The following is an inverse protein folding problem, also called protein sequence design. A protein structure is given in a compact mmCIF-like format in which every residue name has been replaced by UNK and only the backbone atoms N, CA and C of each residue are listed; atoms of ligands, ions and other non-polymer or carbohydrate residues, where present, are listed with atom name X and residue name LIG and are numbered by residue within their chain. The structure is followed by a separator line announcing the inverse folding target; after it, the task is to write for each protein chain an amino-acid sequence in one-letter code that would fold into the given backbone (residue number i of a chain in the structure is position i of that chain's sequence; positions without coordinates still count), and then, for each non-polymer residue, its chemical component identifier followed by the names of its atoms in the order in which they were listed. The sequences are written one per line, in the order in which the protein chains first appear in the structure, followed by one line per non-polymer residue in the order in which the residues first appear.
data_IF_725322652947
#
_entry.id   IF_725322652947
#
_cell.length_a   1.000
_cell.length_b   1.000
_cell.length_c   1.000
_cell.angle_alpha   90.00
_cell.angle_beta   90.00
_cell.angle_gamma   90.00
#
_symmetry.space_group_name_H-M   'P 1'
#
loop_
_entity.id
_entity.type
_entity.pdbx_description
1 polymer ?
#
# COMPACT_ATOMS: atom_id res chain seq x y z
N UNK A 1 -9.33 30.27 30.56
CA UNK A 1 -9.05 31.65 31.06
C UNK A 1 -7.67 32.74 30.79
N UNK A 2 -6.70 31.71 30.70
CA UNK A 2 -5.20 32.02 30.18
C UNK A 2 -4.86 30.97 29.26
N UNK A 3 -4.91 31.33 27.96
CA UNK A 3 -4.60 31.12 27.10
C UNK A 3 -3.05 30.85 26.70
N UNK A 4 -2.54 31.77 26.83
CA UNK A 4 -0.90 32.41 26.64
C UNK A 4 -0.31 31.49 27.69
N UNK A 5 -0.88 30.46 28.77
CA UNK A 5 0.05 30.11 29.65
C UNK A 5 -0.37 28.36 28.87
N UNK A 6 -0.65 28.17 27.94
CA UNK A 6 -1.16 26.80 27.49
C UNK A 6 -0.17 26.54 25.79
N UNK A 7 -0.02 25.41 25.76
CA UNK A 7 0.35 24.75 24.45
C UNK A 7 -0.85 24.16 23.30
N UNK A 8 -0.84 24.19 22.34
CA UNK A 8 -2.42 23.63 22.10
C UNK A 8 -2.01 22.75 20.88
N UNK A 9 -1.91 21.82 21.35
CA UNK A 9 -1.58 20.10 20.56
C UNK A 9 -2.91 20.54 19.25
N UNK A 10 -3.79 20.61 19.14
CA UNK A 10 -4.34 20.66 17.94
C UNK A 10 -4.08 21.91 16.71
N UNK A 11 -3.62 22.96 17.37
CA UNK A 11 -3.05 23.96 16.47
C UNK A 11 -1.83 23.26 15.49
N UNK A 12 -1.00 22.21 15.97
CA UNK A 12 0.11 21.44 15.25
C UNK A 12 -0.32 20.52 14.30
N UNK A 13 -1.42 19.85 14.48
CA UNK A 13 -2.72 19.09 13.58
C UNK A 13 -2.74 20.06 12.06
N UNK A 14 -3.43 21.00 12.72
CA UNK A 14 -3.67 22.07 11.88
C UNK A 14 -2.55 22.35 10.86
N UNK A 15 -1.65 23.09 11.32
CA UNK A 15 -0.65 23.39 11.08
C UNK A 15 0.17 22.49 10.16
N UNK A 16 0.04 21.20 10.66
CA UNK A 16 0.91 20.10 10.10
C UNK A 16 -0.27 19.55 8.66
N UNK A 17 -1.31 19.88 8.60
CA UNK A 17 -2.81 19.40 7.67
C UNK A 17 -2.47 20.06 6.24
N UNK A 18 -1.96 21.56 6.87
CA UNK A 18 -1.79 22.95 6.01
C UNK A 18 -0.51 22.69 5.17
N UNK A 19 0.75 22.00 6.26
CA UNK A 19 2.01 22.25 5.40
C UNK A 19 1.92 20.81 4.14
N UNK A 20 1.34 19.50 4.23
CA UNK A 20 1.16 18.60 4.04
C UNK A 20 0.33 18.71 2.51
N UNK A 21 -0.63 19.91 2.70
CA UNK A 21 -1.56 20.21 1.85
C UNK A 21 -1.29 21.20 0.72
N UNK A 22 0.29 21.78 1.13
CA UNK A 22 1.18 22.74 0.58
C UNK A 22 2.16 21.22 -0.17
N UNK A 23 2.55 20.63 0.21
CA UNK A 23 3.73 19.81 0.18
C UNK A 23 2.98 18.99 -1.30
N UNK A 24 1.93 18.47 -1.54
CA UNK A 24 1.29 18.19 -2.20
C UNK A 24 1.25 18.64 -3.90
N UNK A 25 1.29 19.83 -3.77
CA UNK A 25 1.55 20.68 -4.87
C UNK A 25 2.67 19.94 -5.73
N UNK A 26 4.00 19.80 -4.76
CA UNK A 26 5.06 19.32 -5.22
C UNK A 26 5.81 17.74 -4.95
N UNK A 27 4.89 17.24 -4.72
CA UNK A 27 5.23 15.20 -5.52
C UNK A 27 4.49 15.27 -6.84
N UNK A 28 5.48 13.93 -7.33
CA UNK A 28 5.37 13.33 -8.82
C UNK A 28 3.67 12.93 -8.44
N UNK A 29 2.89 13.16 -9.63
CA UNK A 29 1.61 12.92 -10.13
C UNK A 29 1.23 11.19 -9.37
N UNK A 30 1.74 10.32 -9.36
CA UNK A 30 1.44 8.88 -8.92
C UNK A 30 1.68 8.49 -7.64
N UNK A 31 2.60 9.72 -6.80
CA UNK A 31 3.06 9.83 -5.07
C UNK A 31 1.31 10.24 -4.39
N UNK A 32 1.37 9.50 -3.48
CA UNK A 32 -0.08 9.73 -2.69
C UNK A 32 0.54 10.27 -1.34
N UNK A 33 -0.17 11.07 -0.57
CA UNK A 33 -0.59 11.41 1.06
C UNK A 33 -1.75 11.41 1.21
N UNK A 34 -2.24 10.39 1.80
CA UNK A 34 -4.05 10.48 2.49
C UNK A 34 -3.42 11.02 4.47
N UNK A 35 -4.61 11.91 4.57
CA UNK A 35 -4.30 12.21 6.07
C UNK A 35 -6.06 12.64 6.70
N UNK A 36 -5.76 11.98 7.92
CA UNK A 36 -7.26 12.41 8.65
C UNK A 36 -6.91 13.13 10.51
N UNK A 37 -7.35 13.55 10.94
CA UNK A 37 -7.07 13.91 12.40
C UNK A 37 -7.78 13.03 13.25
N UNK A 38 -7.34 12.15 13.73
CA UNK A 38 -8.21 11.29 14.73
C UNK A 38 -8.68 11.57 15.80
N UNK A 39 -7.61 12.53 16.57
CA UNK A 39 -8.02 12.89 17.79
C UNK A 39 -7.20 14.99 18.01
N UNK A 40 -7.98 15.95 18.25
CA UNK A 40 -7.75 16.91 18.45
C UNK A 40 -8.46 18.00 19.82
N UNK A 41 -8.73 17.17 20.75
CA UNK A 41 -9.68 17.67 22.07
C UNK A 41 -11.04 17.03 21.86
N UNK A 42 -11.74 17.63 22.80
CA UNK A 42 -13.25 17.11 23.31
C UNK A 42 -14.55 18.17 23.81
N UNK A 43 -13.57 19.45 24.07
CA UNK A 43 -14.71 20.32 24.91
C UNK A 43 -13.87 21.55 24.12
N UNK A 44 -14.85 22.82 24.04
CA UNK A 44 -14.11 24.20 23.71
C UNK A 44 -13.19 24.88 24.42
N UNK A 45 -13.61 25.38 26.11
CA UNK A 45 -12.95 25.96 26.36
C UNK A 45 -11.60 25.03 27.48
N UNK A 46 -11.12 23.52 26.71
CA UNK A 46 -9.90 23.47 27.37
C UNK A 46 -8.97 23.43 26.14
N UNK A 47 -7.75 23.87 25.88
CA UNK A 47 -6.46 23.83 25.00
C UNK A 47 -6.42 22.26 24.85
N UNK A 48 -6.49 21.63 23.66
CA UNK A 48 -6.28 19.96 23.95
C UNK A 48 -4.57 19.69 23.96
N UNK A 49 -4.56 19.11 25.01
CA UNK A 49 -3.19 18.69 25.74
C UNK A 49 -2.30 17.48 24.42
N UNK A 50 -2.88 17.14 23.75
CA UNK A 50 -2.65 15.56 22.88
C UNK A 50 -3.72 16.26 21.26
N UNK A 51 -3.29 15.75 20.32
CA UNK A 51 -3.57 15.43 18.66
C UNK A 51 -3.05 14.19 18.54
N UNK A 52 -4.07 13.85 17.78
CA UNK A 52 -3.51 12.20 16.66
C UNK A 52 -3.92 12.44 15.71
N UNK A 53 -2.78 12.44 14.46
CA UNK A 53 -2.96 12.83 13.07
C UNK A 53 -2.21 11.27 12.46
N UNK A 54 -3.43 10.48 11.85
CA UNK A 54 -2.99 9.59 11.17
C UNK A 54 -2.72 10.22 9.25
N UNK A 55 -1.75 9.52 8.81
CA UNK A 55 -1.46 9.35 7.27
C UNK A 55 -0.55 8.49 6.67
N UNK A 56 -0.87 7.95 5.32
CA UNK A 56 -0.61 7.28 4.63
C UNK A 56 0.29 8.18 3.31
N UNK A 57 1.14 7.21 3.19
CA UNK A 57 2.72 7.80 1.82
C UNK A 57 2.28 6.50 1.14
N UNK A 58 2.33 6.84 -0.56
CA UNK A 58 2.08 5.72 -1.51
C UNK A 58 2.80 6.45 -2.08
N UNK A 59 4.17 5.68 -3.05
CA UNK A 59 5.06 5.40 -4.30
C UNK A 59 5.41 4.37 -4.61
N UNK A 60 5.77 4.48 -5.65
CA UNK A 60 6.24 2.90 -6.78
C UNK A 60 7.11 2.25 -6.34
N UNK A 61 8.35 2.90 -5.33
CA UNK A 61 9.50 2.47 -5.47
C UNK A 61 9.92 2.37 -3.79
N UNK A 62 10.45 1.92 -3.36
CA UNK A 62 11.23 1.84 -1.90
C UNK A 62 12.04 3.72 -1.73
N UNK A 63 12.94 3.90 -2.65
CA UNK A 63 13.37 5.37 -2.45
C UNK A 63 12.79 6.37 -2.54
N UNK A 64 11.78 6.06 -3.36
CA UNK A 64 10.67 7.48 -3.96
C UNK A 64 9.40 7.46 -2.17
N UNK A 65 9.13 6.22 -1.81
CA UNK A 65 8.58 6.14 -0.60
C UNK A 65 9.54 7.04 0.33
N UNK A 66 10.70 7.06 0.52
CA UNK A 66 11.01 7.26 1.74
C UNK A 66 11.52 8.70 1.71
N UNK A 67 11.95 9.04 0.57
CA UNK A 67 12.30 10.64 0.18
C UNK A 67 10.73 11.41 0.46
N UNK A 68 9.77 10.63 0.22
CA UNK A 68 8.21 11.14 0.15
C UNK A 68 8.02 11.27 1.85
N UNK A 69 8.24 10.41 2.17
CA UNK A 69 7.82 9.78 4.08
C UNK A 69 8.66 11.14 4.65
N UNK A 70 10.10 11.43 4.20
CA UNK A 70 10.86 12.35 4.83
C UNK A 70 10.58 13.77 4.99
N UNK A 71 9.81 14.19 3.74
CA UNK A 71 9.35 15.44 3.18
C UNK A 71 7.67 15.54 3.85
N UNK A 72 7.40 14.28 4.30
CA UNK A 72 5.78 14.16 5.26
C UNK A 72 6.29 14.61 6.61
N UNK A 73 7.58 14.06 7.10
CA UNK A 73 7.96 14.11 8.29
C UNK A 73 8.39 15.48 8.24
N UNK A 74 9.04 16.39 7.84
CA UNK A 74 9.74 17.43 7.83
C UNK A 74 8.32 18.98 8.01
N UNK A 75 7.25 18.55 7.65
CA UNK A 75 5.76 18.92 7.45
C UNK A 75 5.24 18.92 9.13
N UNK A 76 5.51 17.53 9.67
CA UNK A 76 5.16 17.37 11.18
C UNK A 76 5.87 18.27 12.29
N UNK A 77 7.17 17.64 11.44
CA UNK A 77 8.32 18.62 12.98
C UNK A 77 8.08 20.04 12.93
N UNK A 78 7.80 20.92 11.42
CA UNK A 78 8.06 21.89 11.33
C UNK A 78 6.55 22.57 12.13
N UNK A 79 5.37 22.19 12.00
CA UNK A 79 4.54 22.25 12.86
C UNK A 79 4.36 22.01 14.37
N UNK A 80 5.08 21.15 14.92
CA UNK A 80 5.45 21.15 16.57
C UNK A 80 6.44 21.78 16.84
N UNK A 81 7.03 22.43 15.89
CA UNK A 81 8.29 23.68 16.41
C UNK A 81 8.07 25.02 16.40
N UNK A 82 6.78 25.01 15.43
CA UNK A 82 6.11 26.33 15.47
C UNK A 82 5.42 26.86 16.18
N UNK A 83 4.59 25.29 17.03
CA UNK A 83 3.52 25.36 17.63
C UNK A 83 3.97 25.27 19.37
N UNK A 84 5.44 24.75 19.22
CA UNK A 84 6.10 24.43 20.98
C UNK A 84 5.42 23.14 21.55
N UNK A 85 5.21 22.28 20.39
CA UNK A 85 4.73 21.07 20.84
C UNK A 85 5.81 19.85 20.52
N UNK A 86 5.13 18.78 21.13
CA UNK A 86 6.22 17.73 21.44
C UNK A 86 5.83 16.53 20.14
N UNK A 87 6.35 16.21 19.35
CA UNK A 87 6.00 15.26 18.30
C UNK A 87 6.61 13.74 18.59
N UNK A 88 5.61 13.13 18.12
CA UNK A 88 5.92 11.41 18.50
C UNK A 88 5.55 10.51 16.81
N UNK A 89 6.08 10.09 16.68
CA UNK A 89 6.08 9.19 15.28
C UNK A 89 6.05 7.97 15.22
N UNK A 90 4.83 7.00 15.02
CA UNK A 90 4.68 5.59 15.08
C UNK A 90 4.05 5.51 14.26
N UNK A 91 5.12 4.12 13.60
CA UNK A 91 4.20 3.36 12.25
C UNK A 91 3.27 2.21 12.85
N UNK A 92 1.96 2.24 12.53
CA UNK A 92 0.78 1.54 12.98
C UNK A 92 0.56 0.35 12.29
N UNK A 93 1.14 0.13 11.19
CA UNK A 93 1.29 -1.22 10.03
C UNK A 93 2.85 -1.45 9.77
N UNK A 94 2.60 -2.55 9.45
CA UNK A 94 4.05 -2.73 8.40
C UNK A 94 4.21 -2.40 6.96
N UNK A 95 5.46 -2.01 6.88
CA UNK A 95 5.73 -1.48 5.23
C UNK A 95 4.93 -2.37 4.09
N UNK A 96 4.27 -2.04 3.06
CA UNK A 96 3.67 -2.88 2.26
C UNK A 96 4.83 -2.29 1.03
N UNK A 97 5.63 -3.14 0.58
CA UNK A 97 6.38 -3.34 -0.45
C UNK A 97 6.17 -3.40 -2.08
N UNK A 98 7.03 -2.85 -2.85
CA UNK A 98 5.89 -2.78 -4.13
C UNK A 98 5.99 -4.05 -4.62
N UNK A 99 4.76 -4.74 -5.18
CA UNK A 99 4.74 -5.94 -6.02
C UNK A 99 5.62 -6.50 -7.32
N UNK A 100 6.09 -7.30 -6.68
CA UNK A 100 6.90 -7.80 -8.32
C UNK A 100 6.01 -9.25 -8.78
N UNK A 101 5.72 -8.85 -9.88
CA UNK A 101 4.90 -10.18 -10.51
C UNK A 101 5.37 -10.67 -11.09
N UNK A 102 5.73 -11.97 -11.67
CA UNK A 102 6.47 -12.81 -12.05
C UNK A 102 5.91 -13.16 -13.49
N UNK A 103 6.63 -13.13 -14.75
CA UNK A 103 6.67 -13.00 -15.99
C UNK A 103 6.04 -14.37 -16.64
N UNK A 104 6.66 -15.27 -16.26
CA UNK A 104 6.41 -16.60 -16.15
C UNK A 104 4.60 -16.64 -16.05
N UNK A 105 4.31 -16.83 -14.63
CA UNK A 105 3.28 -17.12 -13.75
C UNK A 105 2.26 -16.48 -14.21
N UNK A 106 2.86 -15.21 -15.07
CA UNK A 106 1.68 -13.76 -15.20
C UNK A 106 1.09 -14.75 -16.73
N UNK A 107 2.28 -15.21 -17.47
CA UNK A 107 1.88 -15.90 -18.82
C UNK A 107 0.81 -16.98 -18.50
N UNK A 108 0.81 -18.26 -17.42
CA UNK A 108 0.20 -19.09 -17.44
C UNK A 108 -1.53 -18.89 -16.64
N UNK A 109 -1.51 -17.76 -16.35
CA UNK A 109 -2.56 -16.97 -15.42
C UNK A 109 -3.11 -16.46 -16.82
N UNK A 110 -2.51 -15.86 -17.73
CA UNK A 110 -3.24 -15.63 -18.72
C UNK A 110 -4.19 -16.57 -19.76
N UNK A 111 -2.97 -17.57 -19.95
CA UNK A 111 -3.38 -18.50 -20.96
C UNK A 111 -4.51 -19.38 -20.46
N UNK A 112 -4.52 -19.51 -19.16
CA UNK A 112 -5.71 -20.42 -18.15
C UNK A 112 -7.20 -19.53 -18.35
N UNK A 113 -6.83 -17.48 -17.69
CA UNK A 113 -7.88 -17.44 -18.32
C UNK A 113 -8.61 -17.17 -19.26
N UNK A 114 -7.78 -17.44 -20.50
CA UNK A 114 -8.32 -17.19 -21.85
C UNK A 114 -9.29 -18.37 -22.21
N UNK A 115 -9.04 -19.22 -21.56
CA UNK A 115 -10.00 -20.60 -21.62
C UNK A 115 -11.23 -20.30 -21.04
N UNK A 116 -11.59 -19.20 -20.23
CA UNK A 116 -12.77 -18.96 -19.51
C UNK A 116 -13.22 -17.42 -21.12
N UNK A 117 -12.78 -17.40 -21.56
CA UNK A 117 -12.78 -16.27 -22.41
C UNK A 117 -12.91 -14.59 -21.95
N UNK A 118 -11.97 -14.19 -20.71
CA UNK A 118 -11.46 -13.47 -19.86
C UNK A 118 -10.50 -12.62 -20.62
N UNK A 119 -10.34 -11.19 -20.48
CA UNK A 119 -9.21 -10.68 -20.89
C UNK A 119 -8.47 -9.87 -20.01
N UNK A 120 -7.22 -10.51 -19.98
CA UNK A 120 -6.43 -10.40 -18.88
C UNK A 120 -5.34 -8.89 -19.64
N UNK A 121 -5.94 -8.56 -20.00
CA UNK A 121 -5.31 -7.19 -20.92
C UNK A 121 -4.87 -6.20 -19.33
N UNK A 122 -3.65 -5.71 -18.92
CA UNK A 122 -3.31 -4.24 -18.07
C UNK A 122 -4.53 -3.24 -18.52
N UNK A 123 -4.84 -3.48 -17.25
CA UNK A 123 -6.20 -1.98 -17.44
C UNK A 123 -5.44 -0.84 -17.54
N UNK A 124 -5.77 0.30 -17.89
CA UNK A 124 -5.38 1.58 -18.08
C UNK A 124 -5.83 1.95 -16.50
N UNK A 125 -4.50 2.56 -15.86
CA UNK A 125 -5.40 3.56 -14.66
C UNK A 125 -5.72 2.68 -13.09
N UNK A 126 -5.92 1.47 -13.75
CA UNK A 126 -5.35 0.49 -12.27
C UNK A 126 -3.80 0.33 -11.51
N UNK A 127 -3.26 1.43 -11.06
CA UNK A 127 -2.54 1.88 -10.35
C UNK A 127 -1.92 2.13 -9.01
N UNK A 128 -1.79 1.50 -7.93
CA UNK A 128 -1.99 1.91 -6.45
C UNK A 128 -2.78 1.40 -5.54
N UNK A 129 -3.03 0.05 -5.85
CA UNK A 129 -3.68 -0.63 -4.67
C UNK A 129 -2.35 -1.29 -3.84
N UNK A 130 -2.14 -1.17 -2.43
CA UNK A 130 -1.40 -1.54 -1.22
C UNK A 130 -1.72 -3.10 -1.27
N UNK A 131 -0.41 -4.11 -0.89
CA UNK A 131 -0.85 -5.78 -0.57
C UNK A 131 -0.11 -5.96 -0.07
N UNK A 132 0.06 -6.56 0.92
CA UNK A 132 1.09 -7.52 1.55
C UNK A 132 1.44 -8.57 0.98
N UNK A 133 1.18 -9.18 -0.46
CA UNK A 133 1.63 -9.66 -1.48
C UNK A 133 3.03 -9.08 -2.07
N UNK A 134 3.15 -7.76 -2.22
CA UNK A 134 3.87 -6.88 -2.53
C UNK A 134 5.82 -7.36 -1.36
N UNK A 135 5.41 -7.78 -0.71
CA UNK A 135 6.76 -7.97 0.75
C UNK A 135 6.48 -9.74 0.23
N UNK A 136 5.91 -10.47 0.16
CA UNK A 136 6.31 -11.85 -0.48
C UNK A 136 6.93 -11.77 -1.73
N UNK A 137 6.53 -11.02 -2.95
CA UNK A 137 7.10 -10.78 -3.83
C UNK A 137 8.57 -10.96 -4.01
N UNK A 138 8.94 -10.05 -3.23
CA UNK A 138 10.34 -9.75 -2.60
C UNK A 138 11.08 -10.81 -2.38
N UNK A 139 10.38 -11.85 -1.67
CA UNK A 139 11.44 -13.18 -1.33
C UNK A 139 11.25 -14.21 -2.53
N UNK A 140 10.33 -14.37 -2.71
CA UNK A 140 9.67 -15.17 -3.78
C UNK A 140 8.65 -15.24 -5.18
N UNK A 141 9.49 -15.71 -6.12
CA UNK A 141 8.30 -15.47 -7.58
C UNK A 141 6.74 -15.69 -7.00
N UNK A 142 6.12 -14.76 -7.91
CA UNK A 142 5.19 -14.09 -7.02
C UNK A 142 3.86 -13.73 -8.63
N UNK A 143 2.47 -13.78 -8.07
CA UNK A 143 1.10 -13.66 -9.10
C UNK A 143 0.26 -13.39 -8.29
N UNK A 144 -0.35 -11.91 -7.82
CA UNK A 144 -0.98 -10.66 -7.49
C UNK A 144 -2.37 -10.58 -8.59
N UNK A 145 -2.95 -10.94 -9.56
CA UNK A 145 -3.50 -10.93 -10.58
C UNK A 145 -5.19 -9.51 -9.93
N UNK A 146 -5.52 -9.19 -10.55
CA UNK A 146 -7.09 -8.75 -10.80
C UNK A 146 -7.88 -9.28 -11.78
N UNK A 147 -9.30 -9.35 -10.46
CA UNK A 147 -10.24 -9.47 -11.78
C UNK A 147 -11.48 -8.89 -11.80
N UNK A 148 -12.22 -8.37 -12.48
CA UNK A 148 -13.59 -7.94 -12.95
C UNK A 148 -14.65 -8.57 -12.22
N UNK A 149 -15.43 -8.07 -11.79
CA UNK A 149 -16.74 -8.89 -11.25
C UNK A 149 -17.57 -8.22 -12.64
N UNK A 150 -18.26 -8.69 -13.17
CA UNK A 150 -19.57 -8.07 -14.23
C UNK A 150 -19.96 -7.58 -13.94
N UNK A 151 -20.44 -6.05 -14.58
CA UNK A 151 -21.22 -5.11 -13.96
C UNK A 151 -20.58 -3.87 -12.81
N UNK A 152 -19.47 -3.85 -12.73
CA UNK A 152 -18.78 -4.42 -11.36
C UNK A 152 -18.31 -2.39 -12.04
N UNK A 153 -18.71 -1.23 -11.96
CA UNK A 153 -18.71 -0.04 -12.41
C UNK A 153 -19.41 0.45 -11.45
N UNK A 154 -18.44 0.27 -10.33
CA UNK A 154 -18.90 0.85 -8.91
C UNK A 154 -17.37 0.81 -8.25
N UNK A 155 -16.99 1.91 -7.07
CA UNK A 155 -15.85 1.87 -6.73
C UNK A 155 -15.91 0.60 -5.78
N UNK A 156 -14.74 0.09 -5.38
CA UNK A 156 -13.96 -0.45 -4.36
C UNK A 156 -13.96 0.16 -3.22
N UNK A 157 -14.57 -0.67 -2.00
CA UNK A 157 -14.83 -0.29 -1.01
C UNK A 157 -15.93 0.72 -0.49
N UNK A 158 -16.71 0.31 -1.12
CA UNK A 158 -18.15 0.72 -1.26
C UNK A 158 -19.20 0.01 -1.02
N UNK A 159 -20.55 0.34 -0.11
CA UNK A 159 -21.41 -0.40 0.15
C UNK A 159 -21.84 -1.21 -0.86
N UNK A 160 -21.90 -0.45 -2.42
CA UNK A 160 -22.66 -1.08 -3.68
C UNK A 160 -21.56 -2.16 -4.89
N UNK A 161 -20.64 -2.09 -3.98
CA UNK A 161 -19.35 -3.09 -4.00
C UNK A 161 -19.47 -4.33 -3.46
N UNK A 162 -19.54 -4.32 -2.04
CA UNK A 162 -19.81 -5.30 -1.25
C UNK A 162 -21.37 -6.25 -1.27
N UNK A 163 -22.08 -5.73 -2.09
CA UNK A 163 -23.52 -6.18 -2.33
C UNK A 163 -23.28 -6.64 -4.10
N UNK A 164 -22.19 -6.17 -4.71
CA UNK A 164 -21.91 -7.05 -5.93
C UNK A 164 -21.13 -8.33 -5.46
N UNK A 165 -20.13 -8.12 -4.81
CA UNK A 165 -19.30 -9.38 -4.57
C UNK A 165 -20.76 -10.63 -3.65
N UNK A 166 -21.39 -10.09 -3.24
CA UNK A 166 -22.33 -11.42 -2.89
C UNK A 166 -23.24 -11.47 -3.92
N UNK A 167 -22.92 -12.02 -5.47
CA UNK A 167 -24.20 -12.41 -6.69
C UNK A 167 -23.40 -13.54 -7.50
N UNK A 168 -24.56 -14.84 -7.56
CA UNK A 168 -23.96 -15.42 -8.36
C UNK A 168 -22.52 -15.36 -9.82
N UNK A 169 -22.61 -13.59 -10.41
CA UNK A 169 -21.89 -13.57 -11.36
C UNK A 169 -20.36 -13.41 -10.63
N UNK A 170 -20.12 -12.85 -9.02
CA UNK A 170 -18.95 -12.59 -8.52
C UNK A 170 -18.22 -14.41 -8.30
N UNK A 171 -19.48 -15.21 -7.55
CA UNK A 171 -19.01 -16.21 -7.37
C UNK A 171 -18.44 -16.73 -8.80
N UNK A 172 -18.81 -17.09 -9.86
CA UNK A 172 -18.61 -17.45 -11.05
C UNK A 172 -17.06 -17.14 -11.38
N UNK A 173 -16.90 -15.75 -10.79
CA UNK A 173 -15.67 -15.29 -11.19
C UNK A 173 -14.86 -15.72 -10.48
N UNK A 174 -14.79 -15.81 -9.35
CA UNK A 174 -14.20 -16.83 -8.44
C UNK A 174 -13.52 -18.38 -8.25
N UNK A 175 -15.31 -18.81 -8.88
CA UNK A 175 -14.69 -20.10 -9.28
C UNK A 175 -13.43 -20.11 -10.43
N UNK A 176 -13.54 -19.24 -11.50
CA UNK A 176 -12.92 -19.58 -12.89
C UNK A 176 -11.51 -19.02 -12.21
N UNK A 177 -11.61 -18.01 -11.81
CA UNK A 177 -10.20 -17.46 -10.71
C UNK A 177 -9.54 -18.49 -9.95
N UNK A 178 -9.85 -19.32 -8.98
CA UNK A 178 -9.50 -20.68 -8.48
C UNK A 178 -8.46 -21.43 -9.22
N UNK A 179 -9.84 -22.13 -10.78
CA UNK A 179 -8.96 -22.88 -11.33
C UNK A 179 -8.29 -22.53 -12.24
N UNK A 180 -8.00 -21.59 -12.44
CA UNK A 180 -6.72 -20.77 -13.10
C UNK A 180 -5.96 -20.74 -12.14
N UNK A 181 -5.64 -20.72 -11.08
CA UNK A 181 -4.57 -20.12 -9.86
C UNK A 181 -4.11 -21.69 -9.95
N UNK A 182 -4.90 -22.24 -10.26
CA UNK A 182 -4.54 -24.13 -9.43
C UNK A 182 -3.90 -24.11 -10.96
N UNK A 183 -4.63 -24.12 -12.30
CA UNK A 183 -3.97 -24.71 -13.34
C UNK A 183 -2.35 -24.17 -13.61
N UNK A 184 -2.41 -22.35 -13.18
CA UNK A 184 -1.22 -21.65 -13.25
C UNK A 184 -0.37 -22.31 -12.34
N UNK A 185 -0.55 -22.74 -11.15
CA UNK A 185 0.52 -23.37 -10.22
C UNK A 185 0.97 -24.97 -10.94
N UNK A 186 0.30 -25.83 -11.36
CA UNK A 186 0.31 -27.38 -11.81
C UNK A 186 1.19 -26.63 -13.17
N UNK A 187 1.01 -25.88 -14.30
CA UNK A 187 1.78 -25.97 -15.13
C UNK A 187 3.04 -25.07 -14.96
N UNK A 188 3.52 -24.40 -13.41
CA UNK A 188 4.35 -23.49 -13.01
C UNK A 188 5.89 -25.00 -12.35
N UNK A 189 4.52 -25.94 -11.97
CA UNK A 189 5.58 -27.12 -10.81
C UNK A 189 5.71 -27.87 -11.93
N UNK A 190 5.14 -28.42 -12.96
CA UNK A 190 5.45 -29.57 -13.50
C UNK A 190 6.37 -29.06 -15.32
N UNK A 191 6.76 -28.08 -15.46
CA UNK A 191 7.92 -27.44 -16.38
C UNK A 191 9.07 -27.60 -14.79
N UNK A 192 10.13 -28.24 -15.25
CA UNK A 192 11.48 -28.43 -15.10
C UNK A 192 11.91 -26.66 -15.10
N UNK A 193 12.10 -26.46 -16.25
CA UNK A 193 12.98 -25.20 -16.19
C UNK A 193 12.23 -24.02 -15.25
N UNK A 194 11.15 -23.95 -15.49
CA UNK A 194 10.61 -23.07 -14.63
C UNK A 194 10.56 -22.87 -13.28
N UNK A 195 10.29 -24.23 -12.46
CA UNK A 195 10.89 -24.91 -10.98
C UNK A 195 12.26 -24.44 -11.20
N UNK A 196 13.13 -24.79 -11.61
CA UNK A 196 14.52 -24.51 -11.32
C UNK A 196 14.31 -23.33 -11.10
N UNK A 197 14.15 -21.85 -12.42
CA UNK A 197 14.28 -20.45 -12.03
C UNK A 197 13.49 -20.14 -10.97
N UNK A 198 12.62 -20.57 -10.70
CA UNK A 198 11.85 -20.23 -9.52
C UNK A 198 12.40 -20.29 -8.12
N UNK A 199 13.11 -21.55 -7.73
CA UNK A 199 13.80 -22.13 -6.79
C UNK A 199 14.91 -21.25 -6.69
N UNK A 200 15.90 -21.16 -7.78
CA UNK A 200 16.79 -20.27 -7.67
C UNK A 200 16.88 -19.29 -7.43
N UNK A 201 15.95 -18.09 -7.85
CA UNK A 201 14.73 -16.46 -7.62
C UNK A 201 14.92 -16.47 -6.09
N UNK A 202 13.99 -17.25 -5.61
CA UNK A 202 13.90 -17.63 -4.40
C UNK A 202 15.04 -17.32 -3.57
N UNK A 203 15.90 -18.39 -3.80
CA UNK A 203 17.33 -18.33 -2.94
C UNK A 203 18.07 -17.39 -3.17
N UNK A 204 17.80 -16.85 -4.31
CA UNK A 204 18.70 -15.40 -4.35
C UNK A 204 18.68 -14.21 -4.02
N UNK A 205 16.70 -14.09 -3.86
CA UNK A 205 16.56 -12.98 -2.73
C UNK A 205 16.33 -12.86 -1.74
N UNK A 206 16.02 -14.22 -1.26
CA UNK A 206 16.57 -14.70 0.80
C UNK A 206 17.96 -14.32 0.80
N UNK A 207 19.17 -14.20 -0.25
CA UNK A 207 20.18 -13.94 0.32
C UNK A 207 20.05 -12.10 0.48
N UNK A 208 20.00 -11.96 -0.52
CA UNK A 208 19.53 -10.52 -0.38
C UNK A 208 19.21 -9.96 0.52
N UNK A 209 18.09 -10.55 1.49
CA UNK A 209 17.58 -9.83 2.49
C UNK A 209 18.45 -9.84 3.65
N UNK A 210 19.39 -11.24 3.64
CA UNK A 210 20.38 -11.56 4.78
C UNK A 210 21.16 -10.40 4.90
N UNK A 211 21.85 -10.20 3.68
CA UNK A 211 22.39 -9.05 3.48
C UNK A 211 22.51 -7.89 3.91
N UNK A 212 21.03 -7.65 3.66
CA UNK A 212 20.50 -6.33 4.23
C UNK A 212 20.02 -6.02 5.85
N UNK A 213 19.67 -6.89 6.36
CA UNK A 213 19.34 -7.23 7.99
C UNK A 213 20.70 -7.18 8.77
N UNK A 214 21.91 -8.07 8.31
CA UNK A 214 23.37 -7.39 8.68
C UNK A 214 23.89 -6.56 8.74
N UNK A 215 23.22 -5.07 7.61
CA UNK A 215 23.94 -4.10 7.82
C UNK A 215 23.03 -3.16 8.93
N UNK A 216 22.13 -3.44 9.12
CA UNK A 216 21.14 -2.51 9.79
C UNK A 216 21.50 -2.75 11.60
N UNK A 217 22.28 -3.94 12.05
CA UNK A 217 22.28 -4.24 13.20
C UNK A 217 23.99 -3.88 13.61
N UNK A 218 24.55 -2.97 12.31
CA UNK A 218 25.95 -2.69 12.40
C UNK A 218 26.28 -0.99 12.49
N UNK A 219 25.10 -0.21 12.78
CA UNK A 219 24.42 0.82 12.95
C UNK A 219 24.54 1.13 14.29
#
# INVERSE_FOLDING_TARGET
AAPHLGVNAADAAVLSQVAVGLLRQQIPGDHRVAMYVAEAGHVTNIIPEKAVVEFECRAFTLPEYESLLTRVRNCFEGAALATGTQLAFESTEPLYEPLLQDDDLAAHWTAAMDVFGKDTSPAAGLGGGSTDMGNISQVIPSLHPWLSIPGADVPIHSHAFAALADTPAAYDVMFEAAVALAWTTADAATNPEQRTRFIAGANRRAAQDGAAQTKDTSA
#
